data_IF_645005974889
#
_entry.id   IF_645005974889
#
_cell.length_a   1.000
_cell.length_b   1.000
_cell.length_c   1.000
_cell.angle_alpha   90.00
_cell.angle_beta   90.00
_cell.angle_gamma   90.00
#
_symmetry.space_group_name_H-M   'P 1'
#
loop_
_entity.id
_entity.type
_entity.pdbx_description
1 polymer ?
#
# COMPACT_ATOMS: atom_id res chain seq x y z
N UNK A 1 -2.38 -61.02 4.50
CA UNK A 1 -3.20 -60.29 4.59
C UNK A 1 -4.10 -59.75 5.29
N UNK A 2 -3.61 -58.13 5.27
CA UNK A 2 -3.76 -57.25 6.44
C UNK A 2 -5.46 -57.42 6.66
N UNK A 3 -5.48 -57.75 8.37
CA UNK A 3 -6.96 -57.78 9.10
C UNK A 3 -7.15 -56.10 8.52
N UNK A 4 -9.11 -56.78 7.96
CA UNK A 4 -9.97 -55.20 7.48
C UNK A 4 -9.98 -55.34 8.85
N UNK A 5 -10.21 -53.36 9.34
CA UNK A 5 -10.22 -52.95 10.37
C UNK A 5 -12.08 -52.84 10.58
N UNK A 6 -12.67 -53.32 11.54
CA UNK A 6 -13.89 -53.41 12.09
C UNK A 6 -14.45 -51.90 11.99
N UNK A 7 -15.34 -51.50 11.22
CA UNK A 7 -16.06 -50.41 11.25
C UNK A 7 -15.93 -49.18 12.78
N UNK A 8 -16.09 -50.35 14.04
CA UNK A 8 -16.15 -49.48 15.20
C UNK A 8 -14.77 -48.98 15.58
N UNK A 9 -14.01 -49.56 14.91
CA UNK A 9 -12.25 -49.25 15.41
C UNK A 9 -11.71 -47.79 14.69
N UNK A 10 -12.14 -48.20 13.07
CA UNK A 10 -12.13 -47.05 12.13
C UNK A 10 -12.83 -45.64 12.82
N UNK A 11 -14.08 -45.64 13.10
CA UNK A 11 -14.43 -44.74 13.55
C UNK A 11 -13.67 -43.98 14.62
N UNK A 12 -12.74 -44.83 16.11
CA UNK A 12 -12.02 -44.32 16.57
C UNK A 12 -10.90 -43.61 16.51
N UNK A 13 -10.09 -44.70 15.11
CA UNK A 13 -8.99 -44.08 14.76
C UNK A 13 -9.41 -42.45 13.99
N UNK A 14 -10.54 -42.35 13.73
CA UNK A 14 -11.13 -41.33 12.56
C UNK A 14 -11.18 -40.06 13.44
N UNK A 15 -11.85 -40.23 15.11
CA UNK A 15 -11.76 -39.67 15.98
C UNK A 15 -10.61 -38.72 16.22
N UNK A 16 -9.24 -39.83 16.78
CA UNK A 16 -8.00 -39.55 17.19
C UNK A 16 -7.05 -38.90 16.05
N UNK A 17 -7.49 -39.14 14.63
CA UNK A 17 -6.76 -38.16 13.60
C UNK A 17 -7.33 -36.80 13.67
N UNK A 18 -8.29 -36.64 13.73
CA UNK A 18 -9.11 -35.51 13.62
C UNK A 18 -9.12 -34.83 15.24
N UNK A 19 -8.62 -35.10 16.30
CA UNK A 19 -8.18 -34.70 17.60
C UNK A 19 -6.92 -34.61 17.33
N UNK A 20 -5.63 -35.32 16.51
CA UNK A 20 -4.44 -35.27 16.20
C UNK A 20 -4.03 -34.00 15.39
N UNK A 21 -4.59 -33.50 14.15
CA UNK A 21 -4.80 -32.54 13.50
C UNK A 21 -4.83 -31.19 14.45
N UNK A 22 -6.16 -31.23 15.36
CA UNK A 22 -6.35 -30.09 15.73
C UNK A 22 -5.25 -29.65 17.04
N UNK A 23 -4.51 -30.72 17.66
CA UNK A 23 -3.68 -30.10 18.66
C UNK A 23 -2.11 -30.55 18.66
N UNK A 24 -2.08 -31.29 17.75
CA UNK A 24 -0.62 -31.94 17.39
C UNK A 24 -0.18 -32.93 18.42
N UNK A 25 -1.05 -33.56 19.66
CA UNK A 25 -0.67 -33.98 20.71
C UNK A 25 -1.60 -34.78 20.93
N UNK A 26 -0.43 -36.58 20.28
CA UNK A 26 -1.11 -37.47 20.39
C UNK A 26 -1.52 -38.18 21.75
N UNK A 27 -0.92 -38.03 22.88
CA UNK A 27 -1.58 -37.98 24.35
C UNK A 27 -3.08 -37.49 24.44
N UNK A 28 -3.16 -36.15 24.13
CA UNK A 28 -4.52 -35.64 24.22
C UNK A 28 -5.60 -35.97 23.38
N UNK A 29 -5.18 -36.05 21.95
CA UNK A 29 -5.84 -36.62 20.59
C UNK A 29 -6.38 -38.24 21.37
N UNK A 30 -5.60 -39.52 21.86
CA UNK A 30 -6.47 -40.36 22.62
C UNK A 30 -7.27 -40.26 23.45
N UNK A 31 -6.97 -39.30 24.62
CA UNK A 31 -7.55 -38.76 25.78
C UNK A 31 -9.27 -38.11 24.92
N UNK A 32 -8.98 -37.58 23.67
CA UNK A 32 -10.48 -37.34 22.84
C UNK A 32 -10.88 -37.91 22.25
N UNK A 33 -10.45 -38.85 21.77
CA UNK A 33 -10.74 -39.93 20.77
C UNK A 33 -11.36 -41.21 21.92
N UNK A 34 -11.50 -41.00 23.10
CA UNK A 34 -12.18 -42.25 23.90
C UNK A 34 -11.57 -42.80 24.73
N UNK A 35 -9.84 -42.95 24.68
CA UNK A 35 -9.38 -43.98 25.28
C UNK A 35 -8.87 -43.16 26.72
N UNK A 36 -8.61 -44.07 27.25
CA UNK A 36 -8.59 -44.16 28.90
C UNK A 36 -7.26 -43.18 29.22
N UNK A 37 -7.58 -42.15 30.09
CA UNK A 37 -6.51 -40.91 30.56
C UNK A 37 -5.45 -41.68 31.06
N UNK A 38 -4.78 -42.51 31.69
CA UNK A 38 -4.23 -43.66 32.30
C UNK A 38 -3.31 -44.63 31.49
N UNK A 39 -3.68 -44.53 29.86
CA UNK A 39 -2.79 -45.28 29.05
C UNK A 39 -2.93 -44.41 27.94
N UNK A 40 -3.28 -43.51 27.63
CA UNK A 40 -3.35 -42.34 26.54
C UNK A 40 -2.13 -42.17 26.01
N UNK A 41 -0.99 -41.67 26.95
CA UNK A 41 0.47 -41.54 26.67
C UNK A 41 1.02 -42.61 25.59
N UNK A 42 0.66 -43.59 26.13
CA UNK A 42 1.35 -45.20 25.22
C UNK A 42 0.36 -45.29 24.44
N UNK A 43 -1.02 -45.01 24.47
CA UNK A 43 -1.95 -45.49 23.29
C UNK A 43 -1.59 -44.20 22.08
N UNK A 44 -1.56 -43.19 22.48
CA UNK A 44 -1.27 -42.19 21.73
C UNK A 44 0.42 -41.88 20.86
N UNK A 45 1.08 -42.63 21.43
CA UNK A 45 2.38 -42.68 20.56
C UNK A 45 2.03 -44.23 19.81
N UNK A 46 1.68 -45.06 20.11
CA UNK A 46 1.35 -46.34 19.03
C UNK A 46 0.71 -45.94 18.20
N UNK A 47 -0.85 -45.04 17.99
CA UNK A 47 -1.33 -44.99 17.37
C UNK A 47 -1.26 -44.11 15.72
N UNK A 48 0.07 -43.06 16.24
CA UNK A 48 0.96 -43.06 15.25
C UNK A 48 1.73 -43.47 14.16
N UNK A 49 2.18 -44.92 14.58
CA UNK A 49 2.81 -46.39 14.08
C UNK A 49 1.52 -47.22 13.24
N UNK A 50 0.49 -46.71 13.24
CA UNK A 50 -0.41 -47.46 12.68
C UNK A 50 -0.71 -47.27 11.45
N UNK A 51 -0.71 -47.97 10.41
CA UNK A 51 -0.97 -47.77 8.39
C UNK A 51 -2.10 -46.85 8.38
N UNK A 52 -3.30 -46.99 9.19
CA UNK A 52 -4.23 -46.74 8.56
C UNK A 52 -4.62 -44.63 9.12
N UNK A 53 -3.94 -44.77 10.44
CA UNK A 53 -3.76 -43.63 11.05
C UNK A 53 -3.09 -42.53 10.40
N UNK A 54 -1.64 -43.21 9.94
CA UNK A 54 -0.52 -42.26 9.45
C UNK A 54 -0.64 -41.93 7.82
N UNK A 55 -1.69 -43.08 7.09
CA UNK A 55 -2.21 -42.60 5.71
C UNK A 55 -3.17 -41.35 5.84
N UNK A 56 -4.21 -41.78 7.04
CA UNK A 56 -5.33 -40.62 7.18
C UNK A 56 -4.47 -39.09 7.39
N UNK A 57 -3.70 -39.43 8.43
CA UNK A 57 -2.79 -37.71 9.02
C UNK A 57 -2.24 -37.10 7.84
N UNK A 58 -1.57 -38.08 6.42
CA UNK A 58 -0.62 -37.59 5.83
C UNK A 58 -1.74 -36.76 4.93
N UNK A 59 -3.05 -37.06 4.62
CA UNK A 59 -4.11 -36.59 3.54
C UNK A 59 -4.68 -35.25 4.30
N UNK A 60 -5.26 -35.52 5.35
CA UNK A 60 -5.29 -34.21 5.94
C UNK A 60 -4.26 -32.91 6.39
N UNK A 61 -3.02 -34.06 6.23
CA UNK A 61 -2.30 -32.72 6.56
C UNK A 61 -2.00 -32.39 5.10
N UNK A 62 -2.09 -32.76 4.05
CA UNK A 62 -2.36 -31.98 2.58
C UNK A 62 -3.45 -31.79 2.44
N UNK A 63 -4.31 -31.53 2.97
CA UNK A 63 -5.99 -30.65 2.71
C UNK A 63 -5.22 -29.52 3.67
N UNK A 64 -4.51 -29.43 5.14
CA UNK A 64 -4.74 -28.71 6.06
C UNK A 64 -3.39 -27.61 5.00
N UNK A 65 -2.38 -28.16 4.31
CA UNK A 65 -1.59 -27.34 3.83
C UNK A 65 -2.13 -26.51 2.06
N UNK A 66 -2.44 -27.44 1.71
CA UNK A 66 -3.90 -26.43 0.56
C UNK A 66 -4.60 -25.28 0.93
N UNK A 67 -5.47 -25.64 2.21
CA UNK A 67 -6.67 -24.59 2.94
C UNK A 67 -5.12 -23.57 3.58
N UNK A 68 -4.11 -23.39 3.89
CA UNK A 68 -3.17 -22.64 4.03
C UNK A 68 -2.44 -21.95 3.15
N UNK A 69 -2.66 -22.83 1.71
CA UNK A 69 -1.94 -22.17 0.55
C UNK A 69 -2.91 -21.11 0.24
N UNK A 70 -4.36 -21.51 0.15
CA UNK A 70 -5.31 -20.82 -0.29
C UNK A 70 -5.66 -19.73 0.43
N UNK A 71 -5.76 -19.71 1.82
CA UNK A 71 -6.17 -18.86 2.53
C UNK A 71 -4.71 -17.57 2.72
N UNK A 72 -2.92 -18.02 2.54
CA UNK A 72 -2.16 -17.41 1.86
C UNK A 72 -2.45 -16.34 0.91
N UNK A 73 -2.75 -17.42 -0.42
CA UNK A 73 -3.04 -17.07 -1.63
C UNK A 73 -4.51 -15.33 -1.25
N UNK A 74 -5.14 -15.32 -0.63
CA UNK A 74 -6.57 -14.57 -0.94
C UNK A 74 -5.66 -13.45 0.35
N UNK A 75 -5.03 -13.76 1.15
CA UNK A 75 -4.49 -12.49 2.58
C UNK A 75 -3.45 -11.99 1.41
N UNK A 76 -2.73 -12.65 0.63
CA UNK A 76 -1.53 -11.62 -0.51
C UNK A 76 -2.71 -10.96 -1.46
N UNK A 77 -3.62 -11.44 -1.85
CA UNK A 77 -4.33 -10.76 -3.04
C UNK A 77 -4.48 -9.60 -2.42
N UNK A 78 -5.42 -9.57 -0.85
CA UNK A 78 -6.00 -8.71 -0.31
C UNK A 78 -5.15 -7.49 -0.19
N UNK A 79 -3.62 -8.40 0.39
CA UNK A 79 -2.39 -6.77 0.45
C UNK A 79 -2.14 -6.04 -0.94
N UNK A 80 -2.44 -6.45 -2.37
CA UNK A 80 -2.41 -6.54 -2.89
C UNK A 80 -3.14 -5.20 -3.73
N UNK A 81 -4.63 -5.35 -3.29
CA UNK A 81 -5.87 -4.28 -3.38
C UNK A 81 -5.62 -3.36 -2.62
N UNK A 82 -5.63 -3.28 -1.44
CA UNK A 82 -4.86 -2.19 -0.14
C UNK A 82 -3.36 -1.24 -1.03
N UNK A 83 -2.66 -2.17 -1.77
CA UNK A 83 -1.64 -1.03 -2.19
C UNK A 83 -1.94 -0.55 -3.14
N UNK A 84 -2.88 -0.93 -4.60
CA UNK A 84 -3.25 -0.43 -5.34
C UNK A 84 -4.18 0.95 -4.98
N UNK A 85 -5.16 0.62 -3.81
CA UNK A 85 -6.13 1.36 -3.37
C UNK A 85 -4.92 2.57 -2.76
N UNK A 86 -4.35 2.57 -1.84
CA UNK A 86 -3.28 3.37 -1.53
C UNK A 86 -2.37 4.47 -2.43
N UNK A 87 -2.35 3.43 -3.44
CA UNK A 87 -1.35 3.97 -4.60
C UNK A 87 -2.28 4.96 -5.47
N UNK A 88 -3.59 4.76 -5.45
CA UNK A 88 -4.72 5.89 -6.30
C UNK A 88 -4.71 6.77 -5.49
N UNK A 89 -4.97 6.79 -4.31
CA UNK A 89 -5.43 7.88 -3.25
C UNK A 89 -4.27 8.81 -2.88
N UNK A 90 -2.76 8.19 -2.89
CA UNK A 90 -1.82 9.45 -3.21
C UNK A 90 -1.44 9.76 -4.28
N UNK A 91 -1.30 9.13 -5.50
CA UNK A 91 -1.62 9.98 -6.82
C UNK A 91 -2.80 10.74 -7.09
N UNK A 92 -4.34 11.07 -6.41
CA UNK A 92 -5.09 11.69 -6.80
C UNK A 92 -4.54 12.84 -6.09
N UNK A 93 -3.71 13.04 -4.55
CA UNK A 93 -3.75 13.86 -3.75
C UNK A 93 -2.33 14.91 -4.77
N UNK A 94 -1.24 14.17 -5.38
CA UNK A 94 -0.27 14.67 -5.79
C UNK A 94 -0.78 15.40 -7.54
N UNK A 95 -1.59 14.48 -8.23
CA UNK A 95 -2.55 15.14 -9.03
C UNK A 95 -3.16 16.84 -8.76
N UNK A 96 -4.14 16.57 -7.97
CA UNK A 96 -4.58 17.87 -7.21
C UNK A 96 -3.33 18.60 -6.77
N UNK A 97 -2.19 18.72 -6.03
CA UNK A 97 -1.93 19.68 -5.49
C UNK A 97 -1.29 20.49 -7.09
N UNK A 98 -0.87 19.54 -8.11
CA UNK A 98 -0.34 20.10 -9.54
C UNK A 98 -1.66 20.94 -9.76
N UNK A 99 -2.53 20.73 -10.05
CA UNK A 99 -3.37 21.33 -10.29
C UNK A 99 -4.19 22.54 -9.91
N UNK A 100 -4.41 22.25 -8.14
CA UNK A 100 -4.52 23.42 -7.70
C UNK A 100 -3.83 24.52 -7.63
N UNK A 101 -2.18 24.17 -7.63
CA UNK A 101 -1.21 25.16 -7.78
C UNK A 101 -1.48 25.83 -9.55
N UNK A 102 -1.78 25.19 -10.48
CA UNK A 102 -1.86 25.74 -11.67
C UNK A 102 -3.12 26.51 -12.14
N UNK A 103 -4.32 26.37 -11.77
CA UNK A 103 -5.68 27.24 -11.27
C UNK A 103 -5.24 28.05 -10.57
N UNK A 104 -4.34 28.09 -9.71
CA UNK A 104 -4.28 29.20 -8.55
C UNK A 104 -3.60 30.37 -9.21
N UNK A 105 -2.59 29.83 -9.90
CA UNK A 105 -1.26 30.60 -10.87
C UNK A 105 -2.06 31.25 -12.06
N UNK A 106 -3.20 30.76 -12.74
CA UNK A 106 -4.24 31.49 -13.37
C UNK A 106 -5.46 32.12 -12.78
N UNK A 107 -5.66 32.29 -11.92
CA UNK A 107 -6.58 32.67 -11.29
C UNK A 107 -5.41 34.50 -10.87
N UNK A 108 -4.74 34.31 -10.29
CA UNK A 108 -3.87 35.28 -10.37
C UNK A 108 -3.82 36.29 -11.42
N UNK A 109 -3.08 35.42 -12.55
CA UNK A 109 -3.35 36.54 -13.62
C UNK A 109 -4.45 36.56 -14.30
N UNK A 110 -5.56 36.48 -14.30
CA UNK A 110 -6.45 37.00 -14.67
C UNK A 110 -7.42 37.78 -14.00
N UNK A 111 -7.38 37.70 -12.47
CA UNK A 111 -7.64 38.58 -11.34
C UNK A 111 -6.38 39.92 -12.08
N UNK A 112 -5.52 40.01 -11.87
CA UNK A 112 -4.92 41.11 -12.21
C UNK A 112 -5.37 41.88 -13.55
N UNK A 113 -5.61 40.91 -14.68
CA UNK A 113 -6.35 41.60 -16.05
C UNK A 113 -7.67 42.13 -15.99
N UNK A 114 -8.57 41.42 -15.15
CA UNK A 114 -9.68 42.17 -14.41
C UNK A 114 -9.29 43.17 -13.99
N UNK A 115 -8.68 43.78 -12.95
CA UNK A 115 -8.48 44.93 -12.42
C UNK A 115 -7.91 46.18 -13.43
N UNK A 116 -7.06 45.42 -13.92
CA UNK A 116 -6.79 46.19 -15.31
C UNK A 116 -8.07 46.68 -16.17
N UNK A 117 -8.73 46.12 -16.51
CA UNK A 117 -9.99 45.85 -17.38
C UNK A 117 -10.90 46.78 -16.44
N UNK A 118 -11.16 46.59 -15.49
CA UNK A 118 -12.01 47.74 -14.63
C UNK A 118 -11.47 49.08 -14.46
N UNK A 119 -9.94 49.79 -14.69
CA UNK A 119 -9.19 50.56 -14.37
C UNK A 119 -9.52 51.33 -15.50
N UNK A 120 -9.54 50.84 -16.58
CA UNK A 120 -9.97 51.24 -18.06
C UNK A 120 -11.45 51.02 -17.89
N UNK A 121 -12.04 51.03 -17.75
CA UNK A 121 -13.82 51.39 -17.69
C UNK A 121 -13.71 52.67 -16.83
N UNK A 122 -13.63 52.49 -15.89
CA UNK A 122 -13.70 53.76 -15.13
C UNK A 122 -12.73 54.96 -16.03
N UNK A 123 -11.37 55.19 -16.42
CA UNK A 123 -11.22 56.20 -17.21
C UNK A 123 -11.78 56.29 -18.07
N UNK A 124 -12.54 55.20 -19.05
CA UNK A 124 -13.61 56.00 -20.05
C UNK A 124 -14.56 56.78 -19.49
N UNK A 125 -15.29 56.47 -18.21
CA UNK A 125 -16.60 56.88 -17.63
C UNK A 125 -15.87 57.90 -17.34
N UNK A 126 -15.04 58.15 -16.68
CA UNK A 126 -14.32 59.57 -16.26
C UNK A 126 -14.08 60.79 -17.46
N UNK A 127 -13.81 60.59 -18.84
CA UNK A 127 -13.79 60.73 -19.83
C UNK A 127 -15.08 61.44 -20.28
N UNK A 128 -16.05 60.31 -20.71
CA UNK A 128 -17.56 60.69 -20.97
C UNK A 128 -18.36 61.64 -19.60
N UNK A 129 -18.02 62.01 -18.79
CA UNK A 129 -18.34 62.67 -17.90
C UNK A 129 -18.20 63.81 -17.99
N UNK A 130 -16.86 64.08 -18.22
CA UNK A 130 -16.17 65.16 -18.56
C UNK A 130 -16.76 65.96 -19.90
N UNK A 131 -17.28 65.26 -20.88
CA UNK A 131 -17.78 65.69 -22.44
C UNK A 131 -18.73 66.64 -22.21
N UNK A 132 -19.06 68.24 -22.37
CA UNK A 132 -20.28 68.66 -22.57
C UNK A 132 -20.98 68.14 -24.06
N UNK A 133 -22.43 67.66 -23.77
CA UNK A 133 -22.60 67.19 -24.79
C UNK A 133 -23.79 67.59 -25.64
N UNK A 134 -24.04 69.34 -25.67
CA UNK A 134 -24.08 70.16 -26.57
C UNK A 134 -23.65 70.16 -27.95
N UNK A 135 -22.23 69.95 -28.27
CA UNK A 135 -21.92 69.83 -29.87
C UNK A 135 -22.05 68.96 -30.39
N UNK A 136 -22.27 69.02 -31.91
CA UNK A 136 -22.23 67.58 -32.10
C UNK A 136 -21.27 66.79 -32.38
N UNK A 137 -19.80 67.57 -32.52
CA UNK A 137 -18.82 66.16 -32.53
C UNK A 137 -18.68 66.35 -30.68
N UNK A 138 -18.73 66.86 -29.90
CA UNK A 138 -19.20 66.24 -28.72
C UNK A 138 -19.87 65.07 -28.69
N UNK A 139 -21.49 65.13 -28.72
CA UNK A 139 -22.04 63.99 -29.02
C UNK A 139 -21.59 62.60 -29.31
N UNK A 140 -20.49 62.80 -30.67
CA UNK A 140 -20.80 61.63 -31.30
C UNK A 140 -19.02 61.21 -30.48
N UNK A 141 -18.03 61.98 -30.39
CA UNK A 141 -17.20 61.11 -29.46
C UNK A 141 -17.84 60.71 -28.00
N UNK A 142 -18.70 61.27 -27.42
CA UNK A 142 -19.32 60.79 -25.99
C UNK A 142 -19.57 58.97 -26.77
N UNK A 143 -20.79 58.62 -27.84
CA UNK A 143 -21.11 58.05 -28.50
C UNK A 143 -20.34 56.77 -28.80
N UNK A 144 -19.08 57.37 -29.70
CA UNK A 144 -18.25 56.26 -29.48
C UNK A 144 -17.37 55.60 -28.09
N UNK A 145 -17.21 56.68 -27.44
CA UNK A 145 -17.12 55.75 -26.05
C UNK A 145 -17.51 54.86 -24.96
N UNK A 146 -18.97 55.19 -25.02
CA UNK A 146 -20.06 54.37 -24.43
C UNK A 146 -20.24 53.35 -25.18
N UNK A 147 -19.92 53.26 -26.42
CA UNK A 147 -19.52 51.88 -26.95
C UNK A 147 -18.20 51.00 -26.89
N UNK A 148 -17.24 51.51 -26.17
CA UNK A 148 -15.77 50.95 -26.01
C UNK A 148 -15.80 50.48 -24.86
N UNK A 149 -16.84 51.54 -23.68
CA UNK A 149 -17.05 50.88 -22.62
C UNK A 149 -18.21 49.52 -22.44
N UNK A 150 -19.29 49.70 -23.13
CA UNK A 150 -19.90 48.19 -23.78
C UNK A 150 -19.27 46.91 -24.08
N UNK A 151 -18.17 47.59 -24.91
CA UNK A 151 -17.43 46.05 -25.56
C UNK A 151 -16.75 45.64 -24.04
N UNK A 152 -15.88 46.79 -23.39
CA UNK A 152 -15.22 46.17 -22.01
C UNK A 152 -15.90 45.65 -21.28
N UNK A 153 -17.24 45.92 -20.97
CA UNK A 153 -17.75 45.63 -20.16
C UNK A 153 -18.21 44.01 -19.93
N UNK A 154 -18.60 43.92 -21.46
CA UNK A 154 -18.91 42.40 -22.09
C UNK A 154 -17.60 41.36 -21.98
N UNK A 155 -16.69 42.22 -22.26
CA UNK A 155 -15.49 41.17 -21.60
C UNK A 155 -14.89 41.07 -20.40
N UNK A 156 -15.41 42.20 -19.59
CA UNK A 156 -15.24 41.69 -18.33
C UNK A 156 -16.18 41.10 -17.79
N UNK A 157 -17.15 40.69 -18.27
CA UNK A 157 -18.26 39.96 -17.97
C UNK A 157 -18.22 38.36 -18.30
N UNK A 158 -17.56 38.08 -19.70
CA UNK A 158 -16.71 36.71 -19.92
C UNK A 158 -15.75 36.31 -18.56
N UNK A 159 -14.76 37.27 -18.45
CA UNK A 159 -13.84 36.92 -17.65
C UNK A 159 -14.35 36.63 -16.21
N UNK A 160 -14.97 37.17 -15.87
CA UNK A 160 -16.07 37.21 -14.80
C UNK A 160 -16.23 35.25 -14.55
N UNK A 161 -17.38 35.16 -15.20
CA UNK A 161 -17.51 33.61 -15.48
C UNK A 161 -16.33 32.62 -16.03
N UNK A 162 -15.13 32.87 -16.33
CA UNK A 162 -14.25 32.20 -16.09
C UNK A 162 -13.17 31.94 -15.08
N UNK A 163 -13.15 33.11 -14.27
CA UNK A 163 -12.96 32.85 -13.15
C UNK A 163 -13.37 32.26 -12.06
N UNK A 164 -14.94 32.50 -12.12
CA UNK A 164 -15.75 31.24 -11.61
C UNK A 164 -15.80 29.84 -11.75
N UNK A 165 -15.36 29.54 -12.57
CA UNK A 165 -15.65 28.05 -13.62
C UNK A 165 -13.91 27.75 -13.08
N UNK A 166 -12.79 28.54 -12.83
CA UNK A 166 -11.56 28.15 -12.03
C UNK A 166 -11.82 28.22 -10.83
N UNK A 167 -12.13 28.69 -10.02
CA UNK A 167 -12.39 28.58 -8.86
C UNK A 167 -13.27 27.73 -8.43
N UNK A 168 -14.25 27.26 -9.11
CA UNK A 168 -15.04 26.06 -8.88
C UNK A 168 -14.26 24.91 -9.09
N UNK A 169 -13.23 24.78 -10.04
CA UNK A 169 -12.32 23.73 -10.36
C UNK A 169 -11.40 23.47 -9.19
N UNK A 170 -10.67 24.55 -8.80
CA UNK A 170 -10.15 24.37 -7.84
C UNK A 170 -10.56 23.61 -6.06
N UNK A 171 -11.83 24.22 -5.92
CA UNK A 171 -12.49 24.03 -5.19
C UNK A 171 -13.03 22.38 -5.29
N UNK A 172 -13.07 21.71 -6.50
CA UNK A 172 -13.19 20.42 -6.59
C UNK A 172 -11.61 19.38 -6.39
N UNK A 173 -10.28 20.48 -6.78
CA UNK A 173 -9.61 19.47 -6.68
C UNK A 173 -9.15 19.38 -4.99
N UNK A 174 -9.45 20.22 -4.59
CA UNK A 174 -9.14 20.57 -3.15
C UNK A 174 -9.99 18.93 -1.99
N UNK A 175 -10.88 18.59 -2.82
CA UNK A 175 -11.54 17.42 -2.36
C UNK A 175 -10.64 16.49 -2.26
N UNK A 176 -9.93 16.03 -3.53
CA UNK A 176 -8.94 15.27 -3.72
C UNK A 176 -7.34 15.36 -2.80
N UNK A 177 -7.51 16.75 -2.07
CA UNK A 177 -6.33 16.42 -1.24
C UNK A 177 -6.35 15.92 0.63
N UNK A 178 -5.37 15.19 0.97
CA UNK A 178 -5.15 14.67 2.15
C UNK A 178 -4.10 15.66 2.94
N UNK A 179 -4.98 15.47 3.96
CA UNK A 179 -4.27 16.61 5.05
C UNK A 179 -3.04 15.62 5.00
N UNK A 180 -1.36 16.85 6.02
CA UNK A 180 -0.26 16.00 5.95
C UNK A 180 -0.71 14.94 7.16
N UNK A 181 -1.24 15.02 7.79
CA UNK A 181 -1.33 13.71 8.91
C UNK A 181 -1.39 12.68 8.34
N UNK A 182 -2.83 12.87 7.47
CA UNK A 182 -3.33 12.00 6.58
C UNK A 182 -2.17 11.31 5.47
N UNK A 183 -1.22 11.89 4.79
CA UNK A 183 -0.90 11.76 4.01
C UNK A 183 0.28 10.65 4.40
N UNK A 184 0.88 11.12 5.39
CA UNK A 184 1.97 10.25 6.11
C UNK A 184 1.93 9.48 6.55
N UNK A 185 0.67 9.06 7.21
CA UNK A 185 -0.54 8.01 7.57
C UNK A 185 -0.47 6.74 6.25
N UNK A 186 -0.80 7.29 5.43
CA UNK A 186 -0.68 6.51 4.23
C UNK A 186 0.89 6.02 3.45
N UNK A 187 1.37 6.87 3.49
CA UNK A 187 2.63 6.50 3.06
C UNK A 187 3.55 5.49 3.70
N UNK A 188 3.19 5.69 5.19
CA UNK A 188 3.77 4.40 6.38
C UNK A 188 2.72 3.19 6.81
N UNK A 189 1.41 3.43 5.99
CA UNK A 189 0.59 1.99 5.82
C UNK A 189 1.46 1.41 4.26
N UNK A 190 1.57 2.03 3.22
CA UNK A 190 2.61 1.95 2.42
C UNK A 190 3.15 0.82 1.82
N UNK A 191 4.27 1.54 2.93
CA UNK A 191 5.71 0.70 3.40
C UNK A 191 4.94 -0.29 4.36
N UNK A 192 4.60 -0.24 5.10
CA UNK A 192 4.14 -1.64 6.18
C UNK A 192 3.41 -2.87 5.13
N UNK A 193 2.78 -2.77 4.09
CA UNK A 193 1.91 -3.32 3.34
C UNK A 193 2.79 -4.14 2.23
N UNK A 194 3.87 -3.32 1.93
CA UNK A 194 4.80 -3.54 1.12
C UNK A 194 5.79 -4.54 1.62
N UNK A 195 6.16 -4.00 2.91
CA UNK A 195 6.79 -4.93 4.09
C UNK A 195 6.47 -6.05 4.05
N UNK A 196 4.35 -6.44 4.38
CA UNK A 196 4.32 -7.88 4.98
C UNK A 196 4.29 -8.85 3.22
N UNK A 197 4.14 -7.92 1.80
CA UNK A 197 3.85 -8.57 0.19
C UNK A 197 5.58 -9.20 0.65
N UNK A 198 6.68 -8.61 0.83
CA UNK A 198 7.97 -8.65 0.27
C UNK A 198 8.43 -10.36 1.37
N UNK A 199 8.04 -10.48 2.84
CA UNK A 199 7.97 -10.70 3.83
C UNK A 199 7.04 -12.40 3.84
N UNK A 200 5.91 -12.13 2.55
CA UNK A 200 5.29 -13.27 2.27
C UNK A 200 6.05 -13.90 1.27
N UNK A 201 6.34 -13.22 0.46
CA UNK A 201 7.01 -13.24 -0.90
C UNK A 201 8.54 -14.20 -0.48
N UNK A 202 8.60 -14.15 0.55
CA UNK A 202 10.35 -14.86 0.91
C UNK A 202 11.49 -14.05 0.60
N UNK A 203 10.97 -12.97 0.40
CA UNK A 203 12.29 -11.37 0.18
C UNK A 203 12.59 -11.03 1.56
N UNK A 204 13.54 -11.97 2.23
CA UNK A 204 14.28 -11.19 3.58
C UNK A 204 15.70 -10.48 3.63
N UNK A 205 15.46 -9.23 3.71
CA UNK A 205 16.74 -8.24 3.80
C UNK A 205 17.75 -9.01 4.49
N UNK A 206 19.11 -8.92 3.88
CA UNK A 206 20.21 -9.97 3.85
C UNK A 206 20.50 -9.72 5.18
N UNK A 207 20.32 -8.46 5.83
CA UNK A 207 20.84 -8.29 7.60
C UNK A 207 19.86 -8.97 8.53
N UNK A 208 18.99 -10.30 8.27
CA UNK A 208 18.31 -10.89 9.04
C UNK A 208 18.49 -12.41 8.96
N UNK A 209 19.44 -12.58 8.40
CA UNK A 209 19.66 -14.46 8.56
C UNK A 209 20.51 -14.85 9.56
N UNK A 210 19.77 -14.66 10.39
CA UNK A 210 20.23 -15.21 12.01
C UNK A 210 20.52 -16.60 11.55
N UNK A 211 21.43 -17.56 11.46
CA UNK A 211 22.22 -18.65 11.29
C UNK A 211 21.91 -19.52 12.01
N UNK A 212 20.55 -20.33 12.77
CA UNK A 212 20.08 -21.15 13.57
C UNK A 212 20.24 -22.07 13.66
N UNK A 213 21.42 -22.39 13.46
CA UNK A 213 22.62 -23.99 13.52
C UNK A 213 23.51 -23.51 13.98
N UNK A 214 24.06 -24.41 14.83
CA UNK A 214 24.97 -25.03 15.62
C UNK A 214 25.68 -25.91 14.85
N UNK A 215 26.15 -25.35 13.03
CA UNK A 215 26.99 -26.43 12.05
C UNK A 215 28.23 -26.74 13.00
N UNK A 216 28.12 -28.23 13.61
CA UNK A 216 28.90 -28.43 14.29
C UNK A 216 30.78 -28.69 13.58
N UNK A 217 31.31 -28.15 12.71
CA UNK A 217 32.07 -27.88 11.77
C UNK A 217 33.32 -27.21 12.79
N UNK A 218 34.47 -27.74 13.57
CA UNK A 218 35.33 -27.23 14.27
C UNK A 218 35.52 -25.99 14.15
N UNK A 219 35.19 -25.05 14.23
CA UNK A 219 35.98 -23.62 14.18
C UNK A 219 37.09 -23.22 14.53
N UNK A 220 38.62 -23.14 13.68
CA UNK A 220 39.98 -23.13 13.80
C UNK A 220 40.24 -22.50 14.47
N UNK A 221 40.72 -22.61 15.91
CA UNK A 221 40.35 -21.79 17.34
C UNK A 221 41.53 -20.57 16.73
N UNK A 222 42.46 -20.23 16.20
CA UNK A 222 43.74 -19.24 15.25
C UNK A 222 42.51 -18.41 14.49
N UNK A 223 41.53 -18.77 14.00
CA UNK A 223 40.61 -17.49 13.35
C UNK A 223 39.98 -16.88 14.17
N UNK A 224 39.81 -17.49 15.19
CA UNK A 224 38.42 -16.62 16.41
C UNK A 224 39.15 -15.59 16.81
N UNK A 225 41.34 -15.51 17.19
CA UNK A 225 41.62 -14.48 17.16
C UNK A 225 41.89 -13.08 16.50
N UNK A 226 41.38 -13.20 15.46
CA UNK A 226 41.97 -12.31 14.16
C UNK A 226 40.48 -11.42 14.63
N UNK A 227 41.48 -10.36 13.90
CA UNK A 227 40.04 -9.00 13.63
C UNK A 227 39.74 -8.88 12.24
N UNK A 228 38.46 -8.60 12.31
CA UNK A 228 37.46 -8.69 10.95
C UNK A 228 38.52 -7.92 9.67
N UNK A 229 38.97 -7.39 10.12
CA UNK A 229 40.12 -6.44 8.63
C UNK A 229 40.90 -7.92 8.09
N UNK A 230 41.63 -8.40 9.13
CA UNK A 230 43.00 -9.71 8.72
C UNK A 230 42.25 -10.68 8.18
N UNK A 231 40.88 -10.80 8.70
CA UNK A 231 40.02 -12.07 8.06
C UNK A 231 39.50 -11.65 6.73
N UNK A 232 39.70 -10.58 6.21
CA UNK A 232 38.99 -10.19 5.10
C UNK A 232 40.36 -9.73 3.99
N UNK A 233 41.46 -10.09 4.38
CA UNK A 233 42.65 -9.91 3.65
C UNK A 233 43.05 -11.21 3.63
N UNK A 234 42.70 -12.10 4.72
CA UNK A 234 43.00 -13.50 4.56
C UNK A 234 41.68 -14.44 3.19
N UNK A 235 40.85 -13.78 3.64
CA UNK A 235 39.89 -14.17 2.18
C UNK A 235 39.91 -14.02 1.01
N UNK A 236 40.77 -12.83 1.34
CA UNK A 236 40.93 -12.21 -0.58
C UNK A 236 42.84 -12.78 -1.07
N UNK A 237 43.14 -13.18 -0.02
CA UNK A 237 44.58 -14.07 -0.83
C UNK A 237 44.26 -15.38 -1.09
N UNK A 238 43.10 -16.16 -0.39
CA UNK A 238 42.48 -17.43 -1.11
C UNK A 238 41.34 -16.87 -2.06
N UNK A 239 41.60 -16.02 -2.29
CA UNK A 239 40.39 -15.96 -3.87
C UNK A 239 40.85 -15.80 -4.73
N UNK A 240 42.31 -14.90 -4.46
CA UNK A 240 43.68 -14.65 -5.43
C UNK A 240 44.20 -15.83 -5.63
N UNK A 241 43.91 -16.97 -5.43
CA UNK A 241 44.88 -18.05 -5.72
C UNK A 241 45.84 -17.71 -4.86
N UNK A 242 46.87 -17.22 -4.40
CA UNK A 242 48.08 -16.91 -3.86
C UNK A 242 48.11 -17.64 -1.87
N UNK A 243 48.53 -18.71 -2.30
CA UNK A 243 49.11 -19.83 -1.29
C UNK A 243 50.10 -19.69 -1.45
N UNK A 244 51.26 -18.99 -0.41
CA UNK A 244 52.38 -19.83 0.08
C UNK A 244 52.39 -20.94 1.24
#
# INVERSE_FOLDING_TARGET
MAKELSEATRQKYDLFVAAYIRCFNATKAAVEAGYKASNAKNQGSNMLTYPYIKEKINVELGRLRQRFADEGNRAFADLLNILSDLDLKLRRHDEAELKINKYENELIKDNNSFSILNRQIEKLARKIKAIDGRKKDSKEMKKTLLIEIEEKQDELFKMQLDLYSKRKQVEIEYSNILKPAQWEKMLSLKADVLQDILDRGGFKPHDKVEHSGHLGIPVNPELTKLTKKELEVIAKQFRDGNTS
#
